data_IF_732748512647
#
_entry.id   IF_732748512647
#
_cell.length_a   1.000
_cell.length_b   1.000
_cell.length_c   1.000
_cell.angle_alpha   90.00
_cell.angle_beta   90.00
_cell.angle_gamma   90.00
#
_symmetry.space_group_name_H-M   'P 1'
#
loop_
_entity.id
_entity.type
_entity.pdbx_description
1 polymer ?
#
# COMPACT_ATOMS: atom_id res chain seq x y z
N UNK A 1 9.35 1.59 -5.09
CA UNK A 1 8.36 1.04 -3.57
C UNK A 1 8.81 1.78 -2.06
N UNK A 2 7.86 3.30 -1.35
CA UNK A 2 8.15 3.13 -0.09
C UNK A 2 7.75 3.25 0.80
N UNK A 3 7.39 1.93 1.73
CA UNK A 3 6.90 1.94 2.97
C UNK A 3 6.76 2.46 4.03
N UNK A 4 6.56 2.64 4.76
CA UNK A 4 6.25 3.18 5.87
C UNK A 4 5.00 2.91 7.02
N UNK A 5 5.97 2.41 8.24
CA UNK A 5 4.70 2.06 9.38
C UNK A 5 4.50 3.13 9.91
N UNK A 6 3.19 3.66 10.29
CA UNK A 6 2.13 4.69 11.12
C UNK A 6 1.22 4.06 12.48
N UNK A 7 1.63 4.29 13.34
CA UNK A 7 0.74 3.97 14.61
C UNK A 7 -0.37 4.60 14.72
N UNK A 8 -1.56 4.15 14.61
CA UNK A 8 -2.72 4.65 14.59
C UNK A 8 -3.22 4.65 15.61
N UNK A 9 -2.54 4.73 16.78
CA UNK A 9 -3.14 4.70 18.40
C UNK A 9 -2.51 5.42 18.98
N UNK A 10 -2.92 6.46 19.87
CA UNK A 10 -1.86 7.15 20.63
C UNK A 10 -1.56 6.11 21.79
N UNK A 11 -0.54 6.53 23.09
CA UNK A 11 -0.15 5.88 23.89
C UNK A 11 -1.02 5.48 25.04
N UNK A 12 -2.18 6.66 25.27
CA UNK A 12 -3.41 5.90 25.88
C UNK A 12 -4.79 5.13 25.42
N UNK A 13 -4.16 5.09 23.93
CA UNK A 13 -5.26 3.36 23.72
C UNK A 13 -6.10 4.43 22.60
N UNK A 14 -6.67 5.82 22.87
CA UNK A 14 -7.49 6.41 21.94
C UNK A 14 -6.61 6.54 20.17
N UNK A 15 -7.69 6.52 19.24
CA UNK A 15 -7.47 6.46 18.23
C UNK A 15 -6.96 8.01 17.79
N UNK A 16 -5.67 7.85 17.06
CA UNK A 16 -5.44 9.57 16.00
C UNK A 16 -6.19 10.25 15.53
N UNK A 17 -6.86 11.93 15.64
CA UNK A 17 -7.47 12.09 15.25
C UNK A 17 -7.66 12.44 13.55
N UNK A 18 -8.56 13.25 12.89
CA UNK A 18 -8.31 13.42 11.74
C UNK A 18 -6.52 13.97 11.65
N UNK A 19 -6.97 15.23 12.21
CA UNK A 19 -5.51 15.94 11.55
C UNK A 19 -4.14 15.37 12.06
N UNK A 20 -4.33 14.65 12.78
CA UNK A 20 -2.69 13.74 13.28
C UNK A 20 -2.91 13.03 12.21
N UNK A 21 -3.31 12.07 12.15
CA UNK A 21 -3.57 11.28 10.64
C UNK A 21 -2.87 12.34 9.64
N UNK A 22 -3.79 13.29 9.17
CA UNK A 22 -3.32 14.41 8.01
C UNK A 22 -2.28 14.73 8.02
N UNK A 23 -1.39 15.09 8.98
CA UNK A 23 -0.40 15.67 9.34
C UNK A 23 0.57 14.57 9.26
N UNK A 24 0.56 12.94 9.93
CA UNK A 24 1.60 12.21 9.20
C UNK A 24 1.59 11.82 8.51
N UNK A 25 0.38 11.60 7.24
CA UNK A 25 0.29 11.66 6.35
C UNK A 25 1.17 12.41 5.01
N UNK A 26 1.04 13.81 5.41
CA UNK A 26 1.57 14.86 4.70
C UNK A 26 3.42 14.58 4.49
N UNK A 27 3.71 14.12 6.26
CA UNK A 27 5.36 13.97 6.53
C UNK A 27 5.81 12.91 5.77
N UNK A 28 5.04 11.66 5.82
CA UNK A 28 5.28 10.44 4.25
C UNK A 28 5.39 11.22 3.25
N UNK A 29 4.34 11.76 2.97
CA UNK A 29 4.21 12.33 1.23
C UNK A 29 5.61 13.13 1.34
N UNK A 30 5.91 13.71 2.45
CA UNK A 30 7.65 14.61 1.80
C UNK A 30 8.15 13.54 2.15
N UNK A 31 8.24 12.48 2.73
CA UNK A 31 9.70 11.52 2.76
C UNK A 31 9.67 10.74 1.62
N UNK A 32 8.78 10.76 0.67
CA UNK A 32 8.60 10.01 -0.07
C UNK A 32 8.48 10.48 -1.67
N UNK A 33 9.14 11.73 -2.20
CA UNK A 33 8.53 12.49 -3.40
C UNK A 33 9.27 11.42 -4.67
N UNK A 34 10.75 10.75 -4.34
CA UNK A 34 11.35 10.77 -5.32
C UNK A 34 10.84 9.04 -5.15
N UNK A 35 11.11 8.75 -6.60
CA UNK A 35 10.79 7.39 -7.60
C UNK A 35 12.02 6.80 -7.85
N UNK A 36 12.92 6.63 -6.70
CA UNK A 36 14.17 5.97 -6.82
C UNK A 36 14.07 4.67 -6.41
N UNK A 37 13.46 4.44 -5.67
CA UNK A 37 13.61 3.10 -4.98
C UNK A 37 13.00 1.84 -5.83
N UNK A 38 13.16 0.58 -5.95
CA UNK A 38 12.86 -0.76 -6.45
C UNK A 38 11.47 -0.80 -5.94
N UNK A 39 10.79 -1.43 -7.11
CA UNK A 39 9.16 -1.48 -7.07
C UNK A 39 9.01 -2.98 -6.43
N UNK A 40 9.67 -3.35 -4.96
CA UNK A 40 10.10 -4.62 -4.12
C UNK A 40 8.19 -5.00 -4.06
N UNK A 41 7.01 -4.46 -4.43
CA UNK A 41 5.97 -4.62 -4.11
C UNK A 41 5.23 -5.96 -5.79
N UNK A 42 6.42 -5.30 -6.42
CA UNK A 42 5.72 -6.10 -7.98
C UNK A 42 6.16 -7.76 -7.31
N UNK A 43 7.02 -8.09 -6.58
CA UNK A 43 7.00 -9.43 -6.29
C UNK A 43 6.17 -9.99 -5.80
N UNK A 44 5.03 -9.61 -4.87
CA UNK A 44 3.75 -10.00 -4.69
C UNK A 44 2.44 -10.37 -5.58
N UNK A 45 2.95 -9.87 -6.66
CA UNK A 45 2.04 -9.94 -7.88
C UNK A 45 2.54 -11.19 -8.34
N UNK A 46 3.28 -11.98 -8.56
CA UNK A 46 3.47 -13.06 -9.24
C UNK A 46 2.86 -14.28 -9.09
N UNK A 47 3.54 -15.33 -9.98
CA UNK A 47 3.13 -16.80 -9.49
C UNK A 47 3.48 -16.95 -8.65
N UNK A 48 2.21 -17.70 -7.46
CA UNK A 48 2.76 -17.85 -6.54
C UNK A 48 3.93 -19.07 -5.77
N UNK A 49 4.40 -19.66 -7.00
CA UNK A 49 5.54 -20.54 -6.48
C UNK A 49 6.59 -19.67 -6.85
N UNK A 50 6.87 -18.93 -7.94
CA UNK A 50 7.80 -17.92 -7.92
C UNK A 50 7.91 -17.03 -6.76
N UNK A 51 6.74 -16.53 -6.41
CA UNK A 51 6.88 -15.51 -5.29
C UNK A 51 7.41 -16.49 -3.86
N UNK A 52 6.93 -17.63 -3.63
CA UNK A 52 7.03 -18.27 -2.56
C UNK A 52 8.50 -18.65 -2.16
N UNK A 53 9.70 -18.91 -3.48
CA UNK A 53 10.96 -18.99 -3.71
C UNK A 53 11.40 -17.28 -3.68
N UNK A 54 11.42 -16.49 -3.88
CA UNK A 54 11.63 -14.95 -3.66
C UNK A 54 11.48 -14.52 -2.57
N UNK A 55 10.13 -14.67 -1.87
CA UNK A 55 10.22 -14.11 -0.50
C UNK A 55 11.00 -15.45 0.99
N UNK A 56 11.35 -16.55 -0.13
CA UNK A 56 12.38 -17.33 0.78
C UNK A 56 13.65 -16.51 0.89
N UNK A 57 13.95 -16.50 -0.41
CA UNK A 57 15.26 -15.57 -0.72
C UNK A 57 15.74 -14.10 0.33
N UNK A 58 14.24 -13.16 0.44
CA UNK A 58 14.01 -11.82 0.60
C UNK A 58 14.04 -12.04 2.08
N UNK A 59 13.56 -13.00 2.52
CA UNK A 59 13.52 -13.86 4.44
C UNK A 59 15.17 -13.71 5.05
N UNK A 60 16.21 -14.33 3.97
CA UNK A 60 16.99 -14.51 4.46
C UNK A 60 17.69 -13.65 5.46
N UNK A 61 17.81 -12.10 4.98
CA UNK A 61 18.52 -10.89 5.71
C UNK A 61 17.39 -10.29 6.55
N UNK A 62 17.93 -9.92 8.17
CA UNK A 62 17.12 -9.89 9.28
C UNK A 62 16.10 -8.40 8.77
N UNK A 63 16.90 -7.38 8.37
CA UNK A 63 16.22 -5.95 8.06
C UNK A 63 15.08 -6.47 7.37
N UNK A 64 15.19 -7.28 6.49
CA UNK A 64 13.77 -7.31 5.15
C UNK A 64 12.71 -8.37 6.05
N UNK A 65 13.02 -9.42 6.89
CA UNK A 65 12.24 -9.82 7.86
C UNK A 65 11.55 -8.97 8.82
N UNK A 66 11.95 -7.75 9.53
CA UNK A 66 11.87 -7.24 10.72
C UNK A 66 10.66 -6.27 9.88
N UNK A 67 10.96 -5.83 8.29
CA UNK A 67 10.32 -5.22 7.47
C UNK A 67 8.70 -5.58 7.26
N UNK A 68 9.17 -7.17 6.16
CA UNK A 68 8.16 -7.93 6.39
C UNK A 68 7.16 -8.01 6.98
N UNK A 69 7.53 -8.77 8.13
CA UNK A 69 6.75 -8.93 9.56
C UNK A 69 5.85 -7.56 10.16
N UNK A 70 6.37 -6.54 10.06
CA UNK A 70 5.69 -5.14 9.86
C UNK A 70 4.39 -5.26 8.85
N UNK A 71 4.61 -5.38 7.97
CA UNK A 71 3.35 -5.37 6.67
C UNK A 71 2.51 -6.35 7.49
N UNK A 72 3.02 -7.62 7.37
CA UNK A 72 1.59 -8.59 7.66
C UNK A 72 1.21 -8.45 9.17
N UNK A 73 1.29 -7.60 9.75
CA UNK A 73 1.30 -7.55 11.27
C UNK A 73 0.53 -6.02 10.96
N UNK A 74 0.55 -5.03 10.00
CA UNK A 74 -0.63 -4.27 10.04
C UNK A 74 -1.88 -4.19 10.46
N UNK A 75 -2.89 -3.44 10.64
CA UNK A 75 -3.47 -3.51 10.49
C UNK A 75 -4.76 -3.55 8.68
N UNK A 76 -4.13 -2.64 7.99
CA UNK A 76 -4.54 -2.77 6.99
C UNK A 76 -3.18 -2.01 6.41
N UNK A 77 -3.43 -1.75 4.43
CA UNK A 77 -2.43 -0.93 3.47
C UNK A 77 -3.28 0.47 3.41
N UNK A 78 -2.66 1.30 2.94
CA UNK A 78 -3.00 2.57 2.54
C UNK A 78 -1.72 2.69 1.08
N UNK A 79 -2.10 2.68 0.06
CA UNK A 79 -1.71 2.98 -1.24
C UNK A 79 -1.93 4.58 -1.86
N UNK A 80 -1.30 5.43 -1.43
CA UNK A 80 -1.09 7.02 -2.14
C UNK A 80 -0.32 6.63 -3.67
N UNK A 81 -1.30 6.48 -4.29
CA UNK A 81 -1.34 6.08 -5.77
C UNK A 81 -0.55 7.62 -7.29
N UNK A 82 0.21 7.20 -7.49
CA UNK A 82 0.71 8.31 -8.76
C UNK A 82 0.11 8.37 -9.56
N UNK A 83 -0.26 9.92 -10.10
CA UNK A 83 -1.07 10.29 -11.52
C UNK A 83 -0.29 9.30 -12.66
N UNK A 84 -1.60 8.09 -13.06
CA UNK A 84 -1.93 7.25 -14.40
C UNK A 84 -1.90 8.18 -15.20
N UNK A 85 -1.24 7.43 -16.68
CA UNK A 85 -1.83 8.34 -18.00
C UNK A 85 -3.74 8.74 -18.22
N UNK A 86 -3.48 9.81 -18.74
CA UNK A 86 -4.42 10.31 -19.31
C UNK A 86 -5.28 9.50 -20.48
N UNK A 87 -6.35 8.42 -20.39
CA UNK A 87 -6.99 8.14 -21.65
C UNK A 87 -8.47 9.17 -22.13
N UNK A 88 -8.92 8.31 -23.25
CA UNK A 88 -10.48 8.37 -23.37
C UNK A 88 -11.41 8.58 -22.39
N UNK A 89 -12.28 9.54 -22.11
CA UNK A 89 -13.53 8.95 -21.77
C UNK A 89 -13.90 7.35 -21.49
N UNK A 90 -13.69 7.02 -22.65
CA UNK A 90 -14.04 5.53 -23.05
C UNK A 90 -13.51 4.58 -22.39
N UNK A 91 -12.48 4.40 -22.13
CA UNK A 91 -11.41 3.81 -21.85
C UNK A 91 -11.16 3.83 -20.37
N UNK A 92 -11.50 4.82 -19.87
CA UNK A 92 -11.67 5.63 -18.61
C UNK A 92 -11.75 4.57 -17.40
N UNK A 93 -13.07 3.83 -17.16
CA UNK A 93 -13.66 3.01 -16.24
C UNK A 93 -12.59 1.97 -16.24
N UNK A 94 -12.20 1.34 -17.50
CA UNK A 94 -11.12 0.18 -17.73
C UNK A 94 -9.80 0.47 -17.26
N UNK A 95 -9.22 1.54 -17.21
CA UNK A 95 -8.24 2.19 -16.60
C UNK A 95 -8.30 2.20 -15.02
N UNK A 96 -9.36 2.56 -14.41
CA UNK A 96 -9.38 2.73 -13.40
C UNK A 96 -9.63 1.43 -12.59
N UNK A 97 -10.26 0.00 -13.49
CA UNK A 97 -10.43 -1.35 -12.78
C UNK A 97 -8.84 -1.98 -13.04
N UNK A 98 -7.97 -1.45 -14.04
CA UNK A 98 -6.92 -1.61 -14.21
C UNK A 98 -5.69 -1.24 -13.03
N UNK A 99 -5.91 -0.09 -12.09
CA UNK A 99 -5.00 0.42 -11.56
C UNK A 99 -5.72 -0.10 -10.09
N UNK A 100 -6.77 -0.24 -9.86
CA UNK A 100 -7.22 -1.12 -8.32
C UNK A 100 -7.15 -2.70 -8.74
N UNK A 101 -7.09 -3.26 -9.62
CA UNK A 101 -6.78 -4.41 -9.72
C UNK A 101 -5.30 -4.98 -9.80
N UNK A 102 -4.16 -4.61 -10.48
CA UNK A 102 -2.90 -4.53 -10.19
C UNK A 102 -1.98 -3.40 -10.72
N UNK A 103 -2.43 -2.26 -10.27
CA UNK A 103 -2.02 -1.27 -10.23
C UNK A 103 -1.75 -0.38 -11.50
N UNK A 104 -1.70 -0.89 -12.15
CA UNK A 104 -1.73 -0.71 -14.30
C UNK A 104 0.04 -0.63 -14.82
N UNK A 105 0.20 -1.47 -14.36
CA UNK A 105 1.77 -2.26 -14.78
C UNK A 105 2.95 -1.77 -13.75
N UNK A 106 3.81 -2.47 -14.16
CA UNK A 106 5.22 -2.06 -13.07
C UNK A 106 5.99 -0.78 -13.52
N UNK A 107 5.50 0.26 -14.58
CA UNK A 107 6.14 1.12 -14.40
C UNK A 107 5.00 2.55 -14.05
N UNK A 108 4.21 1.85 -13.37
CA UNK A 108 2.69 2.62 -12.92
C UNK A 108 2.92 2.27 -11.59
N UNK A 109 1.53 2.28 -10.54
CA UNK A 109 1.74 1.45 -9.21
C UNK A 109 1.27 0.27 -8.64
N UNK A 110 1.99 -0.62 -10.02
CA UNK A 110 1.74 -1.93 -9.28
C UNK A 110 2.85 -2.73 -8.45
N UNK A 111 3.75 -1.67 -8.55
CA UNK A 111 4.90 -1.65 -7.38
C UNK A 111 4.74 -0.83 -5.85
N UNK A 112 3.53 -0.27 -5.61
CA UNK A 112 2.82 0.46 -4.74
C UNK A 112 1.88 -0.49 -4.35
N UNK A 113 2.05 -1.75 -4.47
CA UNK A 113 1.25 -3.04 -3.72
C UNK A 113 1.89 -3.85 -2.90
N UNK A 114 1.34 -5.09 -2.23
CA UNK A 114 1.41 -6.08 -1.48
C UNK A 114 0.51 -6.77 -1.22
N UNK A 115 0.70 -7.51 -2.84
CA UNK A 115 -1.49 -8.40 -3.00
C UNK A 115 -1.24 -9.18 -1.56
N UNK A 116 0.02 -9.68 -0.75
CA UNK A 116 -0.24 -11.01 0.40
C UNK A 116 -1.27 -10.00 1.19
N UNK A 117 -1.50 -9.05 1.38
CA UNK A 117 -2.29 -8.35 2.46
C UNK A 117 -3.45 -8.17 2.16
N UNK A 118 -4.43 -8.51 3.34
CA UNK A 118 -5.83 -8.82 3.00
C UNK A 118 -6.51 -7.32 2.96
N UNK A 119 -6.10 -6.48 3.22
CA UNK A 119 -6.73 -5.00 3.05
C UNK A 119 -5.87 -4.04 2.32
N UNK A 120 -5.83 -3.61 1.44
CA UNK A 120 -5.34 -2.56 0.74
C UNK A 120 -6.46 -1.14 0.39
N UNK A 121 -6.25 -0.33 0.90
CA UNK A 121 -6.95 0.94 0.39
C UNK A 121 -6.15 1.55 -0.82
N UNK A 122 -6.72 1.95 -1.46
CA UNK A 122 -5.96 3.08 -2.82
C UNK A 122 -6.16 4.26 -3.03
N UNK A 123 -5.75 5.34 -2.67
CA UNK A 123 -6.34 7.00 -3.37
C UNK A 123 -5.28 7.42 -3.81
N UNK A 124 -5.29 7.56 -5.54
CA UNK A 124 -4.75 8.39 -6.21
C UNK A 124 -4.97 9.67 -6.11
N UNK A 125 -3.77 10.55 -6.90
CA UNK A 125 -3.91 11.64 -6.82
C UNK A 125 -5.12 12.27 -7.58
N UNK A 126 -5.62 11.79 -9.05
CA UNK A 126 -6.38 11.93 -9.34
C UNK A 126 -7.73 11.79 -8.82
N UNK A 127 -8.16 11.40 -7.58
CA UNK A 127 -9.31 11.28 -7.30
C UNK A 127 -10.12 10.22 -7.00
N UNK A 128 -9.22 9.11 -7.70
CA UNK A 128 -9.95 7.60 -8.03
C UNK A 128 -9.68 7.14 -6.43
N UNK A 129 -10.17 6.36 -6.25
CA UNK A 129 -10.15 5.24 -5.04
C UNK A 129 -10.88 4.41 -4.93
N UNK A 130 -10.35 3.49 -4.09
CA UNK A 130 -10.66 2.01 -3.90
C UNK A 130 -9.93 1.18 -2.98
N UNK A 131 -10.54 -0.74 -3.18
CA UNK A 131 -9.96 -1.05 -2.37
C UNK A 131 -9.74 -2.59 -2.96
N UNK A 132 -8.38 -3.12 -2.90
CA UNK A 132 -7.74 -4.60 -2.91
C UNK A 132 -7.85 -5.33 -1.86
N UNK A 133 -8.23 -6.63 -1.73
CA UNK A 133 -8.63 -7.45 -0.82
C UNK A 133 -8.29 -9.00 -1.20
N UNK A 134 -7.33 -9.95 -0.30
CA UNK A 134 -6.74 -10.87 -0.74
C UNK A 134 -8.10 -12.04 0.03
N UNK A 135 -8.44 -12.48 -1.41
CA UNK A 135 -9.60 -13.64 -1.21
C UNK A 135 -9.34 -14.74 -0.47
N UNK A 136 -8.49 -15.51 -0.27
CA UNK A 136 -8.67 -16.48 0.34
C UNK A 136 -8.34 -16.22 1.98
N UNK A 137 -8.40 -14.96 2.68
CA UNK A 137 -8.75 -14.65 4.16
C UNK A 137 -10.06 -13.66 4.16
N UNK A 138 -10.39 -13.34 3.39
CA UNK A 138 -11.79 -12.59 3.29
C UNK A 138 -12.86 -12.54 2.24
N UNK A 139 -14.12 -12.70 2.62
CA UNK A 139 -15.33 -13.01 1.60
C UNK A 139 -15.53 -11.35 1.18
N UNK A 140 -16.54 -11.29 -0.22
CA UNK A 140 -16.67 -10.06 -0.97
C UNK A 140 -18.00 -9.42 0.16
N UNK A 141 -18.75 -9.68 1.12
CA UNK A 141 -19.93 -9.55 1.63
C UNK A 141 -19.34 -8.72 2.95
N UNK A 142 -18.00 -9.29 3.76
CA UNK A 142 -17.52 -8.23 5.21
C UNK A 142 -16.84 -7.16 4.33
N UNK A 143 -16.64 -7.16 3.24
CA UNK A 143 -15.30 -6.23 2.71
C UNK A 143 -16.56 -4.97 2.13
N UNK A 144 -18.01 -5.58 1.46
CA UNK A 144 -18.48 -4.34 1.38
C UNK A 144 -18.69 -4.15 2.68
N UNK A 145 -19.54 -4.50 3.59
CA UNK A 145 -19.85 -3.84 4.63
C UNK A 145 -19.24 -2.65 5.52
N UNK A 146 -17.76 -3.58 5.31
CA UNK A 146 -16.86 -2.33 5.96
C UNK A 146 -16.51 -0.76 5.08
N UNK A 147 -16.27 -1.55 3.38
CA UNK A 147 -16.68 -0.24 2.63
C UNK A 147 -17.99 0.94 2.75
N UNK A 148 -19.36 0.08 3.13
CA UNK A 148 -20.27 1.12 3.17
C UNK A 148 -19.74 2.00 4.61
N UNK A 149 -19.47 1.41 5.93
CA UNK A 149 -19.58 2.06 6.68
C UNK A 149 -18.21 3.07 6.89
N UNK A 150 -17.10 2.58 5.90
CA UNK A 150 -16.20 3.68 6.00
C UNK A 150 -16.32 5.11 5.02
N UNK A 151 -17.34 4.73 4.28
CA UNK A 151 -18.09 5.59 3.31
C UNK A 151 -18.71 6.69 3.97
N UNK A 152 -20.05 6.01 4.68
CA UNK A 152 -21.08 6.71 5.56
C UNK A 152 -20.11 7.79 6.81
N UNK A 153 -18.99 7.14 7.16
CA UNK A 153 -18.48 7.65 8.13
C UNK A 153 -17.20 8.99 7.31
N UNK A 154 -17.28 8.79 6.12
CA UNK A 154 -16.53 10.01 5.77
C UNK A 154 -17.71 11.27 5.08
N UNK A 155 -18.72 11.04 5.21
CA UNK A 155 -19.85 11.95 5.38
C UNK A 155 -19.97 13.23 6.23
N UNK A 156 -19.76 12.60 7.31
CA UNK A 156 -19.84 13.42 8.31
C UNK A 156 -18.22 12.75 9.79
N UNK A 157 -17.44 12.78 9.41
CA UNK A 157 -16.10 12.91 9.99
C UNK A 157 -15.76 12.92 11.78
N UNK A 158 -15.83 12.57 12.74
CA UNK A 158 -15.95 13.38 13.98
C UNK A 158 -14.36 14.62 13.71
N UNK A 159 -15.07 15.42 14.25
CA UNK A 159 -14.31 16.93 14.49
C UNK A 159 -13.42 16.75 16.18
N UNK A 160 -13.45 15.86 16.56
CA UNK A 160 -12.84 16.24 17.77
C UNK A 160 -11.48 16.90 17.66
N UNK A 161 -11.09 17.59 18.06
CA UNK A 161 -9.70 18.29 17.93
C UNK A 161 -8.78 17.48 18.65
N UNK A 162 -7.22 17.21 17.73
CA UNK A 162 -6.50 16.72 18.29
C UNK A 162 -5.85 17.10 19.45
N UNK A 163 -5.33 16.28 20.32
CA UNK A 163 -4.44 16.90 21.88
C UNK A 163 -3.10 17.67 21.13
N UNK A 164 -2.70 18.63 21.79
CA UNK A 164 -1.71 18.98 21.44
C UNK A 164 -0.45 18.46 21.75
N UNK A 165 -0.08 16.72 21.47
CA UNK A 165 0.61 15.78 22.05
C UNK A 165 1.75 15.92 20.62
N UNK A 166 2.97 16.17 20.88
CA UNK A 166 3.95 16.01 19.56
C UNK A 166 3.56 14.48 19.10
N UNK A 167 3.60 14.26 17.91
CA UNK A 167 3.45 12.90 17.38
C UNK A 167 5.06 12.40 16.86
N UNK A 168 5.42 11.36 17.07
CA UNK A 168 6.56 10.30 16.39
C UNK A 168 6.51 10.65 15.26
N UNK A 169 7.85 10.68 14.09
CA UNK A 169 7.99 10.23 13.13
C UNK A 169 7.65 9.08 12.83
N UNK A 170 7.03 8.58 11.44
CA UNK A 170 6.25 7.12 10.73
C UNK A 170 7.91 6.51 10.47
N UNK A 171 8.08 5.60 11.10
CA UNK A 171 9.58 4.50 10.46
C UNK A 171 9.21 4.50 9.53
N UNK A 172 10.37 4.40 8.41
CA UNK A 172 10.20 3.76 6.98
C UNK A 172 10.54 2.08 7.28
N UNK A 173 10.12 1.43 6.58
CA UNK A 173 10.51 0.23 6.34
C UNK A 173 11.38 0.04 5.01
N UNK A 174 12.38 -0.70 5.39
CA UNK A 174 13.95 -0.39 4.79
C UNK A 174 13.84 -2.44 4.36
N UNK A 175 14.42 -2.10 2.85
CA UNK A 175 14.74 -3.58 2.27
C UNK A 175 15.96 -3.67 1.82
N UNK A 176 16.77 -4.62 2.61
CA UNK A 176 18.22 -5.09 1.66
C UNK A 176 18.00 -5.80 0.51
N UNK A 177 18.23 -5.05 -0.59
CA UNK A 177 17.92 -5.82 -2.14
C UNK A 177 19.54 -6.26 -2.37
N UNK A 178 19.90 -7.68 -2.97
CA UNK A 178 20.62 -8.70 -3.52
C UNK A 178 20.52 -8.04 -4.66
N UNK A 179 21.82 -8.62 -5.45
CA UNK A 179 21.53 -8.64 -7.44
C UNK A 179 20.12 -10.29 -7.19
N UNK A 180 20.15 -11.08 -6.53
CA UNK A 180 19.14 -12.21 -6.75
C UNK A 180 18.18 -11.28 -6.86
N UNK A 181 17.90 -10.65 -5.18
CA UNK A 181 16.33 -10.24 -5.12
C UNK A 181 16.22 -9.60 -6.34
N UNK A 182 16.86 -8.54 -7.00
CA UNK A 182 17.04 -7.72 -7.91
C UNK A 182 16.44 -8.18 -9.46
N UNK A 183 17.00 -9.21 -9.21
CA UNK A 183 16.48 -10.05 -10.95
C UNK A 183 15.20 -10.72 -10.41
N UNK A 184 15.19 -11.18 -9.28
CA UNK A 184 13.58 -11.83 -8.95
C UNK A 184 12.35 -10.11 -9.24
N UNK A 185 12.76 -9.16 -9.08
CA UNK A 185 11.87 -7.63 -9.09
C UNK A 185 11.97 -7.82 -10.79
N UNK A 186 12.47 -7.82 -11.05
CA UNK A 186 13.04 -7.91 -13.17
C UNK A 186 12.05 -8.65 -13.69
N UNK A 187 11.91 -10.00 -13.29
CA UNK A 187 11.55 -10.85 -13.63
C UNK A 187 10.21 -10.45 -13.36
N UNK A 188 9.53 -10.53 -11.90
CA UNK A 188 7.91 -10.03 -11.79
C UNK A 188 7.92 -8.91 -12.66
N UNK A 189 8.59 -7.91 -12.49
CA UNK A 189 7.64 -7.11 -13.59
C UNK A 189 7.71 -7.69 -15.04
N UNK A 190 8.44 -8.09 -15.32
CA UNK A 190 8.06 -8.86 -17.09
C UNK A 190 6.86 -9.28 -17.19
N UNK A 191 6.71 -10.41 -15.90
CA UNK A 191 4.93 -11.63 -15.88
C UNK A 191 4.00 -10.46 -15.78
N UNK A 192 4.17 -9.51 -15.07
CA UNK A 192 3.29 -8.26 -14.91
C UNK A 192 2.66 -7.93 -16.06
N UNK A 193 3.76 -7.67 -16.76
CA UNK A 193 3.51 -6.13 -18.12
C UNK A 193 3.22 -7.37 -19.67
N UNK A 194 3.14 -8.53 -19.15
CA UNK A 194 2.85 -9.61 -20.35
C UNK A 194 1.20 -9.38 -20.29
#
# INVERSE_FOLDING_TARGET
>A
MRLVSLEVYNSDGTPLTMDQLHLQLQRIRGLSWKTDKEPLGVLTGDHRHTWGQAYSTLMRDRLNRESARCIQRSLFTVCLDAPVLKVSDERYPSRVAAQMLHGGGSYSNSGNRWFDKTLQFIVGEDGVCGVLYEQAVADGAPIATIIDHVLDYCKDPDTARAPMTPLPLPPKLYFYITPEIQWDIERAKQNLDM
#
